data_IF_263812894860
#
_entry.id   IF_263812894860
#
_cell.length_a   1.000
_cell.length_b   1.000
_cell.length_c   1.000
_cell.angle_alpha   90.00
_cell.angle_beta   90.00
_cell.angle_gamma   90.00
#
_symmetry.space_group_name_H-M   'P 1'
#
loop_
_entity.id
_entity.type
_entity.pdbx_description
1 polymer ?
#
# COMPACT_ATOMS: atom_id res chain seq x y z
N UNK A 1 -21.67 8.26 6.18
CA UNK A 1 -20.94 7.64 8.24
C UNK A 1 -19.88 8.84 7.88
N UNK A 2 -20.07 9.75 8.69
CA UNK A 2 -18.91 10.86 8.95
C UNK A 2 -18.35 10.28 10.20
N UNK A 3 -17.05 10.18 10.37
CA UNK A 3 -16.25 9.94 11.16
C UNK A 3 -15.16 10.45 11.38
N UNK A 4 -14.58 11.17 12.26
CA UNK A 4 -13.25 11.98 12.68
C UNK A 4 -12.26 12.57 11.05
N UNK A 5 -12.16 11.41 10.75
CA UNK A 5 -11.01 11.03 9.77
C UNK A 5 -12.32 11.53 7.98
N UNK A 6 -13.21 12.54 7.92
CA UNK A 6 -14.57 13.34 7.19
C UNK A 6 -13.56 14.03 6.63
N UNK A 7 -13.41 14.25 5.16
CA UNK A 7 -12.75 14.89 3.85
C UNK A 7 -11.39 14.69 3.64
N UNK A 8 -10.91 14.00 4.56
CA UNK A 8 -9.87 13.09 4.18
C UNK A 8 -9.66 12.16 2.86
N UNK A 9 -8.79 12.33 1.80
CA UNK A 9 -8.52 12.03 0.51
C UNK A 9 -7.49 10.85 0.41
N UNK A 10 -7.51 9.29 0.19
CA UNK A 10 -6.39 8.83 0.46
C UNK A 10 -6.68 7.63 -0.69
N UNK A 11 -5.72 7.77 -1.47
CA UNK A 11 -4.86 6.67 -2.70
C UNK A 11 -4.47 5.56 -1.73
N UNK A 12 -4.86 5.00 -2.56
CA UNK A 12 -4.61 3.33 -1.94
C UNK A 12 -3.27 2.64 -3.18
N UNK A 13 -2.40 2.72 -3.50
CA UNK A 13 -1.92 2.02 -4.45
C UNK A 13 -0.86 0.11 -3.79
N UNK A 14 -1.30 0.13 -2.53
CA UNK A 14 -0.28 -1.04 -1.79
C UNK A 14 -1.59 -2.35 -2.14
N UNK A 15 -0.35 -3.62 -1.89
CA UNK A 15 -1.20 -5.23 -2.44
C UNK A 15 -0.90 -5.68 -1.03
N UNK A 16 -1.74 -6.92 -0.92
CA UNK A 16 -1.42 -8.26 -0.11
C UNK A 16 -2.06 -7.29 1.48
N UNK A 17 -1.96 -7.43 2.15
CA UNK A 17 -2.31 -7.07 3.55
C UNK A 17 -1.81 -5.98 4.46
N UNK A 18 -0.58 -5.91 4.94
CA UNK A 18 -0.54 -4.72 6.05
C UNK A 18 -0.70 -3.11 5.80
N UNK A 19 -0.09 -2.82 4.35
CA UNK A 19 -0.42 -1.60 3.62
C UNK A 19 -2.39 -1.26 3.66
N UNK A 20 -2.77 -2.05 2.74
CA UNK A 20 -4.22 -2.03 2.45
C UNK A 20 -4.52 -2.08 3.77
N UNK A 21 -4.61 -2.77 4.71
CA UNK A 21 -5.17 -2.94 6.40
C UNK A 21 -5.05 -1.37 6.61
N UNK A 22 -3.92 -0.46 7.14
CA UNK A 22 -3.81 0.84 7.51
C UNK A 22 -5.19 1.50 6.14
N UNK A 23 -5.08 1.28 5.14
CA UNK A 23 -6.55 2.20 4.43
C UNK A 23 -7.62 1.83 4.53
N UNK A 24 -7.44 0.67 4.94
CA UNK A 24 -8.87 -0.07 5.41
C UNK A 24 -9.57 0.51 6.82
N UNK A 25 -8.36 1.01 7.92
CA UNK A 25 -8.95 1.55 8.93
C UNK A 25 -8.97 2.96 8.86
N UNK A 26 -8.07 4.06 7.49
CA UNK A 26 -8.63 5.14 7.44
C UNK A 26 -10.47 5.17 6.93
N UNK A 27 -10.42 4.40 5.95
CA UNK A 27 -12.02 4.23 5.36
C UNK A 27 -12.74 4.16 6.65
N UNK A 28 -12.89 3.54 7.64
CA UNK A 28 -13.51 2.75 8.40
C UNK A 28 -13.82 3.98 9.67
N UNK A 29 -12.62 4.80 9.69
CA UNK A 29 -12.80 6.58 10.47
C UNK A 29 -13.37 7.42 9.31
N UNK A 30 -13.39 7.33 8.38
CA UNK A 30 -14.15 7.95 7.39
C UNK A 30 -13.73 9.02 6.41
N UNK A 31 -12.54 8.56 6.24
CA UNK A 31 -12.00 8.90 4.80
C UNK A 31 -12.40 8.45 3.74
N UNK A 32 -12.34 9.56 2.63
CA UNK A 32 -12.52 8.68 0.89
C UNK A 32 -11.20 8.41 0.29
N UNK A 33 -11.29 6.60 0.49
CA UNK A 33 -9.97 5.63 0.31
C UNK A 33 -10.24 5.20 -1.20
N UNK A 34 -10.02 5.66 -2.22
CA UNK A 34 -9.55 5.08 -3.35
C UNK A 34 -8.52 3.79 -3.48
N UNK A 35 -8.79 3.02 -3.88
CA UNK A 35 -8.14 1.52 -3.82
C UNK A 35 -7.34 1.50 -5.58
N UNK A 36 -6.50 1.63 -6.19
CA UNK A 36 -5.79 1.58 -7.70
C UNK A 36 -4.98 0.03 -7.60
N UNK A 37 -5.43 -0.81 -8.56
CA UNK A 37 -5.66 -2.35 -8.69
C UNK A 37 -5.09 -2.12 -10.03
N UNK A 38 -4.21 -3.61 -10.48
CA UNK A 38 -4.01 -3.81 -11.71
C UNK A 38 -4.80 -4.31 -12.26
N UNK A 39 -5.20 -3.63 -13.91
CA UNK A 39 -6.43 -4.07 -14.52
C UNK A 39 -6.18 -6.09 -14.99
N UNK A 40 -7.19 -6.68 -14.89
CA UNK A 40 -7.54 -8.10 -15.04
C UNK A 40 -7.09 -8.80 -13.86
N UNK A 41 -6.15 -8.55 -13.29
CA UNK A 41 -5.09 -9.36 -12.42
C UNK A 41 -5.46 -8.60 -10.58
N UNK A 42 -6.17 -7.62 -10.59
CA UNK A 42 -6.24 -6.66 -9.13
C UNK A 42 -5.34 -7.19 -8.12
N UNK A 43 -5.53 -6.88 -6.92
CA UNK A 43 -5.01 -7.20 -5.94
C UNK A 43 -4.60 -8.96 -5.66
N UNK A 44 -3.19 -9.31 -5.23
CA UNK A 44 -3.08 -10.47 -5.26
C UNK A 44 -3.83 -11.45 -3.67
N UNK A 45 -4.63 -10.15 -2.91
CA UNK A 45 -5.48 -10.53 -1.89
C UNK A 45 -6.72 -11.07 -2.44
N UNK A 46 -7.22 -10.80 -3.10
CA UNK A 46 -8.27 -11.54 -4.27
C UNK A 46 -8.77 -12.72 -4.48
N UNK A 47 -7.80 -13.90 -4.41
CA UNK A 47 -7.08 -15.06 -4.04
C UNK A 47 -6.63 -15.71 -3.37
N UNK A 48 -6.90 -14.84 -2.09
CA UNK A 48 -5.82 -15.40 -0.88
C UNK A 48 -6.68 -16.12 0.30
N UNK A 49 -6.43 -17.03 0.73
CA UNK A 49 -7.44 -18.07 1.54
C UNK A 49 -6.90 -17.20 3.06
N UNK A 50 -7.99 -17.25 4.21
CA UNK A 50 -8.94 -18.47 3.92
C UNK A 50 -10.61 -18.15 2.58
N UNK A 51 -11.15 -19.12 2.17
CA UNK A 51 -12.26 -18.46 1.50
C UNK A 51 -13.76 -18.88 2.24
N UNK A 52 -14.70 -18.34 2.34
CA UNK A 52 -16.01 -18.44 2.53
C UNK A 52 -16.83 -18.42 1.66
N UNK A 53 -17.46 -19.34 0.51
CA UNK A 53 -18.25 -19.53 -0.08
C UNK A 53 -17.99 -19.16 -1.31
N UNK A 54 -16.89 -19.42 -1.20
CA UNK A 54 -15.89 -19.14 -2.78
C UNK A 54 -15.54 -17.61 -2.77
N UNK A 55 -15.98 -16.90 -1.84
CA UNK A 55 -15.16 -15.68 -1.29
C UNK A 55 -13.90 -15.84 -0.29
N UNK A 56 -12.82 -14.77 -1.07
CA UNK A 56 -11.92 -14.27 -0.27
C UNK A 56 -12.06 -13.42 1.00
N UNK A 57 -11.75 -14.34 2.05
CA UNK A 57 -11.68 -13.32 3.56
C UNK A 57 -10.94 -11.85 3.68
N UNK A 58 -9.67 -12.35 3.31
CA UNK A 58 -9.08 -11.26 3.06
C UNK A 58 -8.97 -9.78 2.72
N UNK A 59 -9.64 -10.48 1.43
CA UNK A 59 -9.92 -9.58 0.52
C UNK A 59 -10.88 -8.58 1.03
N UNK A 60 -11.95 -9.00 1.65
CA UNK A 60 -12.82 -8.42 2.18
C UNK A 60 -12.42 -7.89 3.70
N UNK A 61 -11.17 -7.95 4.43
CA UNK A 61 -10.84 -7.96 5.55
C UNK A 61 -10.43 -6.03 5.26
N UNK A 62 -9.53 -6.66 4.05
CA UNK A 62 -8.02 -5.81 3.90
C UNK A 62 -9.00 -3.96 2.95
N UNK A 63 -10.13 -4.25 2.16
CA UNK A 63 -10.29 -3.68 1.11
C UNK A 63 -12.17 -3.04 1.41
N UNK A 64 -12.71 -3.34 2.73
CA UNK A 64 -13.67 -2.73 2.91
C UNK A 64 -13.77 -1.59 3.04
N UNK A 65 -15.19 -0.41 2.65
CA UNK A 65 -14.94 0.81 2.82
C UNK A 65 -14.67 1.42 1.41
N UNK A 66 -13.90 0.68 0.68
CA UNK A 66 -12.97 1.07 -0.19
C UNK A 66 -13.45 1.60 -1.35
N UNK A 67 -13.25 2.33 -2.14
CA UNK A 67 -13.86 2.81 -3.44
C UNK A 67 -12.68 2.36 -4.49
N UNK A 68 -12.77 1.48 -6.20
CA UNK A 68 -12.09 0.08 -6.10
C UNK A 68 -11.91 1.22 -7.90
N UNK A 69 -10.98 1.38 -8.01
CA UNK A 69 -10.34 1.36 -9.78
C UNK A 69 -9.02 0.69 -10.12
N UNK A 70 -9.24 0.33 -11.32
CA UNK A 70 -7.93 -0.19 -12.04
C UNK A 70 -6.82 0.98 -12.82
N UNK A 71 -5.64 0.86 -12.92
CA UNK A 71 -4.69 1.62 -13.27
C UNK A 71 -3.42 0.78 -13.53
N UNK A 72 -2.95 0.98 -14.48
CA UNK A 72 -1.52 0.22 -14.62
C UNK A 72 -0.47 1.45 -14.43
N UNK A 73 -0.03 1.18 -13.34
CA UNK A 73 1.29 2.04 -12.68
C UNK A 73 2.66 1.81 -13.71
N UNK A 74 2.90 1.21 -14.45
CA UNK A 74 3.81 0.63 -15.58
C UNK A 74 3.49 1.31 -16.78
N UNK A 75 2.80 1.74 -17.26
CA UNK A 75 2.66 2.34 -18.36
C UNK A 75 2.67 3.72 -18.45
N UNK A 76 3.09 4.44 -19.76
CA UNK A 76 3.49 5.62 -19.81
C UNK A 76 1.56 6.74 -19.22
N UNK A 77 0.54 6.13 -19.96
CA UNK A 77 -0.27 6.12 -19.94
C UNK A 77 -1.11 6.53 -18.50
N UNK A 78 -1.03 5.25 -17.95
CA UNK A 78 -1.31 5.19 -16.67
C UNK A 78 -0.53 5.73 -15.35
N UNK A 79 0.72 6.58 -15.89
CA UNK A 79 1.43 6.79 -15.34
C UNK A 79 0.97 8.62 -15.57
N UNK A 80 0.71 9.26 -16.53
CA UNK A 80 0.35 9.94 -16.95
C UNK A 80 -0.87 10.13 -16.01
N UNK A 81 -1.88 9.36 -16.02
CA UNK A 81 -3.87 9.87 -15.57
C UNK A 81 -3.25 9.53 -13.78
N UNK A 82 -2.27 8.47 -13.24
CA UNK A 82 -1.98 8.86 -11.87
C UNK A 82 -1.57 10.13 -11.62
N UNK A 83 -0.47 11.11 -12.33
CA UNK A 83 0.35 12.42 -11.73
C UNK A 83 -1.36 13.35 -11.87
N UNK A 84 -2.33 13.19 -12.61
CA UNK A 84 -3.84 13.92 -12.76
C UNK A 84 -4.51 13.85 -11.44
N UNK A 85 -4.46 12.65 -11.33
CA UNK A 85 -5.44 12.50 -9.79
C UNK A 85 -4.33 12.44 -8.51
N UNK A 86 -3.00 12.62 -8.64
CA UNK A 86 -2.63 12.86 -7.54
C UNK A 86 -3.19 14.07 -6.45
N UNK A 87 -3.10 15.03 -7.17
CA UNK A 87 -3.46 16.40 -6.38
C UNK A 87 -4.81 16.83 -5.67
N UNK A 88 -5.38 15.92 -6.15
CA UNK A 88 -6.94 15.64 -5.29
C UNK A 88 -6.57 14.92 -4.55
N UNK A 89 -5.69 13.99 -3.52
CA UNK A 89 -5.35 13.20 -2.68
C UNK A 89 -4.48 14.05 -1.46
N UNK A 90 -5.03 13.44 -0.22
CA UNK A 90 -3.87 14.05 1.18
C UNK A 90 -3.06 13.07 1.66
N UNK A 91 -3.00 11.64 0.87
CA UNK A 91 -2.58 10.62 1.93
C UNK A 91 -2.45 9.64 0.24
N UNK A 92 -0.84 9.06 0.28
CA UNK A 92 -0.63 7.99 -0.79
C UNK A 92 -0.04 6.90 0.39
N UNK A 93 -0.63 5.82 0.13
CA UNK A 93 -0.17 4.67 0.58
C UNK A 93 0.18 3.64 -0.32
N UNK A 94 1.77 2.71 -0.11
CA UNK A 94 2.22 1.88 -1.06
C UNK A 94 2.94 0.70 0.11
N UNK A 95 3.10 -0.01 -0.89
CA UNK A 95 3.82 -1.56 -0.14
C UNK A 95 4.93 -1.81 -1.03
N UNK A 96 5.20 -1.43 -2.15
CA UNK A 96 6.32 -2.07 -2.83
C UNK A 96 7.99 -2.09 -2.36
N UNK A 97 8.65 -2.64 -3.09
CA UNK A 97 10.07 -2.80 -2.86
C UNK A 97 10.53 -1.97 -2.71
N UNK A 98 11.80 -1.23 -1.98
CA UNK A 98 12.25 -0.30 -2.19
C UNK A 98 12.82 0.29 -3.48
N UNK A 99 12.88 1.52 -3.99
CA UNK A 99 12.78 1.61 -5.27
C UNK A 99 11.95 1.62 -6.38
N UNK A 100 11.37 0.84 -6.20
CA UNK A 100 10.12 0.66 -7.26
C UNK A 100 9.28 1.50 -7.60
N UNK A 101 8.48 2.33 -6.86
CA UNK A 101 8.43 3.42 -7.68
C UNK A 101 9.05 4.41 -8.05
N UNK A 102 10.15 4.87 -7.50
CA UNK A 102 11.68 5.17 -8.23
C UNK A 102 11.39 4.64 -9.58
N UNK A 103 11.87 3.69 -9.69
CA UNK A 103 12.30 3.27 -11.12
C UNK A 103 10.39 3.21 -11.96
N UNK A 104 10.08 3.99 -11.95
CA UNK A 104 8.32 3.75 -12.48
C UNK A 104 8.27 5.15 -12.42
N UNK A 105 9.40 6.39 -12.39
CA UNK A 105 9.21 7.55 -12.16
C UNK A 105 8.30 8.37 -11.31
N UNK A 106 8.03 7.71 -10.49
CA UNK A 106 7.30 7.91 -9.18
C UNK A 106 8.12 8.15 -7.50
N UNK A 107 9.03 8.94 -7.96
CA UNK A 107 9.96 9.06 -7.03
C UNK A 107 9.57 10.10 -5.95
N UNK A 108 10.33 10.03 -4.28
CA UNK A 108 9.63 10.71 -3.37
C UNK A 108 9.07 12.48 -3.85
N UNK A 109 10.25 13.03 -4.04
CA UNK A 109 10.45 14.42 -4.88
C UNK A 109 9.59 14.65 -6.16
N UNK A 110 9.50 13.56 -6.77
CA UNK A 110 8.19 13.92 -8.04
C UNK A 110 6.57 14.19 -7.41
N UNK A 111 6.34 13.20 -6.68
CA UNK A 111 5.34 13.09 -5.95
C UNK A 111 4.93 13.98 -5.32
N UNK A 112 6.06 15.01 -4.56
CA UNK A 112 5.94 15.78 -3.75
C UNK A 112 5.53 17.14 -4.28
N UNK A 113 6.33 17.49 -5.62
CA UNK A 113 6.57 18.09 -6.64
C UNK A 113 5.01 18.55 -7.56
N UNK A 114 4.05 17.79 -7.47
CA UNK A 114 2.98 17.25 -7.62
C UNK A 114 1.80 17.80 -6.78
N UNK A 115 2.04 17.37 -5.51
CA UNK A 115 1.51 17.61 -4.30
C UNK A 115 2.61 17.38 -3.38
N UNK A 116 2.88 18.87 -2.71
CA UNK A 116 3.70 19.44 -1.95
C UNK A 116 3.27 19.25 -0.32
N UNK A 117 1.88 18.83 -0.14
CA UNK A 117 1.06 18.20 0.95
C UNK A 117 0.81 17.16 1.61
N UNK A 118 1.66 16.39 0.47
CA UNK A 118 0.95 14.68 0.40
C UNK A 118 1.77 13.85 1.23
N UNK A 119 0.98 13.48 2.17
CA UNK A 119 1.57 12.57 3.44
C UNK A 119 1.83 11.08 2.94
N UNK A 120 3.27 10.49 2.61
CA UNK A 120 3.54 9.14 1.56
C UNK A 120 3.67 8.22 2.84
N UNK A 121 3.16 7.38 2.69
CA UNK A 121 2.89 6.53 3.52
C UNK A 121 3.56 4.77 3.25
N UNK A 122 4.90 4.61 2.91
CA UNK A 122 5.73 3.29 2.59
C UNK A 122 5.69 2.18 3.91
N UNK A 123 5.29 0.90 3.42
CA UNK A 123 5.18 0.10 4.21
C UNK A 123 6.26 -0.88 3.73
N UNK A 124 7.49 -1.48 3.95
CA UNK A 124 8.11 -2.48 3.64
C UNK A 124 8.73 -3.16 5.18
N UNK A 125 8.88 -4.42 4.85
CA UNK A 125 9.42 -5.57 5.47
C UNK A 125 10.65 -5.04 6.31
N UNK A 126 11.28 -4.23 6.05
CA UNK A 126 12.60 -4.09 6.64
C UNK A 126 13.19 -2.51 6.87
N UNK A 127 12.19 -1.61 6.50
CA UNK A 127 12.37 -0.15 5.94
C UNK A 127 12.81 0.40 4.95
N UNK A 128 12.90 1.51 4.31
CA UNK A 128 12.86 2.22 3.20
C UNK A 128 14.67 2.55 3.32
N UNK A 129 15.52 2.45 4.14
CA UNK A 129 16.74 2.39 4.74
C UNK A 129 17.69 1.21 5.24
N UNK A 130 18.77 1.34 5.44
CA UNK A 130 19.69 0.14 6.70
C UNK A 130 20.02 -0.93 5.50
N UNK A 131 20.94 -1.88 5.74
CA UNK A 131 21.86 -3.09 5.61
C UNK A 131 20.94 -4.05 4.38
N UNK A 132 19.36 -3.66 5.24
CA UNK A 132 18.59 -5.11 5.33
C UNK A 132 17.06 -4.47 4.01
N UNK A 133 17.42 -3.44 3.49
CA UNK A 133 16.02 -2.67 2.61
C UNK A 133 15.63 -3.84 1.67
N UNK A 134 17.10 -4.25 0.75
CA UNK A 134 16.76 -4.98 -0.59
C UNK A 134 16.04 -6.41 -0.24
N UNK A 135 16.25 -7.24 1.07
CA UNK A 135 15.80 -8.44 1.47
C UNK A 135 14.37 -8.51 1.47
N UNK A 136 13.78 -9.49 0.80
CA UNK A 136 12.53 -10.11 0.94
C UNK A 136 11.88 -10.30 2.30
N UNK A 137 10.72 -9.74 2.38
CA UNK A 137 9.90 -9.49 4.02
C UNK A 137 8.61 -10.28 3.33
N UNK A 138 8.51 -11.50 3.76
CA UNK A 138 7.33 -12.41 3.83
C UNK A 138 6.59 -12.63 5.26
N UNK A 139 5.54 -12.81 5.50
CA UNK A 139 5.68 -12.52 7.44
C UNK A 139 6.29 -13.87 8.16
N UNK A 140 6.55 -14.94 6.57
CA UNK A 140 7.58 -16.26 7.31
C UNK A 140 8.79 -15.41 7.48
N UNK A 141 9.52 -14.64 6.90
CA UNK A 141 10.88 -14.26 6.70
C UNK A 141 11.31 -12.78 8.29
N UNK A 142 9.84 -12.68 8.67
CA UNK A 142 9.84 -11.80 10.10
C UNK A 142 10.19 -12.25 11.33
N UNK A 143 10.14 -13.79 11.01
CA UNK A 143 10.61 -14.24 12.48
C UNK A 143 12.10 -13.42 12.67
N UNK A 144 11.92 -13.08 13.98
CA UNK A 144 13.72 -12.05 14.22
C UNK A 144 14.35 -13.49 14.53
N UNK A 145 15.34 -13.35 14.00
CA UNK A 145 16.54 -14.21 14.23
C UNK A 145 16.82 -13.08 15.73
N UNK A 146 16.71 -13.36 16.68
CA UNK A 146 17.10 -13.61 18.05
C UNK A 146 17.76 -14.71 18.14
N UNK A 147 18.83 -14.69 17.69
CA UNK A 147 20.23 -15.68 17.70
C UNK A 147 20.67 -15.60 19.27
N UNK A 148 20.15 -16.65 19.86
CA UNK A 148 20.38 -16.28 21.38
C UNK A 148 22.34 -16.31 21.20
N UNK A 149 22.08 -14.90 22.31
CA UNK A 149 23.60 -15.16 23.16
C UNK A 149 23.94 -16.26 23.89
N UNK A 150 25.01 -16.57 23.33
CA UNK A 150 25.52 -17.71 23.62
C UNK A 150 25.69 -17.97 25.47
N UNK A 151 25.48 -18.58 26.09
CA UNK A 151 25.66 -18.34 27.27
C UNK A 151 27.00 -18.24 28.28
N UNK A 152 27.29 -16.66 28.53
CA UNK A 152 29.08 -16.15 29.21
C UNK A 152 28.65 -17.64 30.56
N UNK A 153 29.47 -18.33 30.67
CA UNK A 153 30.24 -19.06 32.02
C UNK A 153 31.79 -19.11 31.24
#
# INVERSE_FOLDING_TARGET
MAGPLEGLKVLDIATIIAAPFAATLLADYGADVLKLEMPGQGDGVRSFPPFKDGKPLWWKAANRNKKLATLDLRTPDGLALFKELLPRFDVLIENFRPGTLDRWGLSKEMLWSIQPRLVILRTTAFGQDGPCRDRPGDSVFQRPRSKGLPNAR
#
